data_IF_440935878582
#
_entry.id   IF_440935878582
#
_cell.length_a   1.000
_cell.length_b   1.000
_cell.length_c   1.000
_cell.angle_alpha   90.00
_cell.angle_beta   90.00
_cell.angle_gamma   90.00
#
_symmetry.space_group_name_H-M   'P 1'
#
loop_
_entity.id
_entity.type
_entity.pdbx_description
1 polymer ?
#
# COMPACT_ATOMS: atom_id res chain seq x y z
N UNK A 1 18.52 -48.65 6.62
CA UNK A 1 17.38 -48.08 7.84
C UNK A 1 17.98 -46.51 8.29
N UNK A 2 19.32 -46.36 7.67
CA UNK A 2 19.45 -45.26 8.04
C UNK A 2 19.71 -43.70 7.19
N UNK A 3 19.86 -44.12 5.95
CA UNK A 3 19.70 -43.49 5.15
C UNK A 3 18.27 -42.24 4.78
N UNK A 4 17.56 -43.03 5.04
CA UNK A 4 15.98 -42.56 5.21
C UNK A 4 15.98 -40.96 5.99
N UNK A 5 16.31 -41.22 7.28
CA UNK A 5 16.14 -40.39 8.45
C UNK A 5 17.40 -39.69 8.09
N UNK A 6 18.33 -39.47 7.26
CA UNK A 6 19.13 -38.54 7.24
C UNK A 6 18.05 -37.64 6.45
N UNK A 7 17.78 -37.87 5.21
CA UNK A 7 16.97 -37.48 4.24
C UNK A 7 15.80 -36.58 5.00
N UNK A 8 15.27 -37.64 5.76
CA UNK A 8 13.51 -36.48 6.19
C UNK A 8 14.53 -35.36 6.92
N UNK A 9 15.50 -35.63 7.96
CA UNK A 9 16.36 -34.30 8.51
C UNK A 9 16.55 -33.34 8.03
N UNK A 10 17.41 -33.48 6.96
CA UNK A 10 17.54 -32.42 5.47
C UNK A 10 16.50 -31.95 4.99
N UNK A 11 15.45 -32.83 5.05
CA UNK A 11 13.82 -31.83 4.23
C UNK A 11 13.85 -30.82 5.37
N UNK A 12 13.62 -31.61 6.32
CA UNK A 12 12.66 -30.98 7.40
C UNK A 12 13.43 -29.14 7.88
N UNK A 13 15.15 -29.92 8.05
CA UNK A 13 16.05 -27.91 8.19
C UNK A 13 15.48 -27.29 7.13
N UNK A 14 15.28 -27.66 5.60
CA UNK A 14 15.01 -27.03 4.46
C UNK A 14 13.79 -26.29 4.94
N UNK A 15 12.96 -26.99 5.15
CA UNK A 15 11.41 -26.54 5.41
C UNK A 15 11.23 -25.21 6.35
N UNK A 16 12.34 -25.48 7.63
CA UNK A 16 12.31 -24.93 8.71
C UNK A 16 12.69 -23.73 8.25
N UNK A 17 14.08 -23.30 7.08
CA UNK A 17 14.73 -22.56 6.74
C UNK A 17 13.96 -21.39 5.70
N UNK A 18 13.37 -21.65 5.14
CA UNK A 18 12.50 -21.74 3.77
C UNK A 18 11.17 -20.94 4.23
N UNK A 19 10.35 -21.52 5.94
CA UNK A 19 9.57 -21.27 6.36
C UNK A 19 9.94 -19.87 7.26
N UNK A 20 10.78 -19.46 7.51
CA UNK A 20 11.54 -18.10 8.20
C UNK A 20 11.92 -17.48 7.62
N UNK A 21 12.19 -17.77 6.22
CA UNK A 21 12.61 -16.53 4.96
C UNK A 21 11.31 -16.13 4.66
N UNK A 22 10.44 -17.12 4.35
CA UNK A 22 8.93 -16.57 3.36
C UNK A 22 8.24 -15.62 4.41
N UNK A 23 8.21 -15.94 5.90
CA UNK A 23 7.29 -15.02 6.77
C UNK A 23 8.42 -13.68 7.32
N UNK A 24 9.63 -13.72 6.92
CA UNK A 24 9.99 -12.20 7.17
C UNK A 24 10.16 -11.60 5.97
N UNK A 25 10.16 -12.28 4.51
CA UNK A 25 9.80 -11.37 3.40
C UNK A 25 8.36 -11.06 3.16
N UNK A 26 7.34 -11.96 3.38
CA UNK A 26 5.97 -11.59 3.62
C UNK A 26 5.98 -10.32 4.47
N UNK A 27 6.35 -9.72 5.43
CA UNK A 27 6.09 -8.57 5.97
C UNK A 27 7.02 -7.31 5.96
N UNK A 28 8.00 -7.62 5.18
CA UNK A 28 8.51 -6.45 4.98
C UNK A 28 7.87 -5.74 3.60
N UNK A 29 7.43 -6.80 2.60
CA UNK A 29 6.49 -6.44 1.30
C UNK A 29 5.57 -5.71 2.15
N UNK A 30 4.68 -6.03 2.92
CA UNK A 30 3.48 -5.31 3.69
C UNK A 30 3.90 -3.97 3.84
N UNK A 31 4.78 -3.96 4.56
CA UNK A 31 5.07 -2.28 5.03
C UNK A 31 5.53 -1.15 4.23
N UNK A 32 5.85 -1.80 3.18
CA UNK A 32 6.20 -1.12 1.70
C UNK A 32 4.91 -0.67 1.13
N UNK A 33 4.15 -1.76 1.19
CA UNK A 33 2.58 -1.61 0.13
C UNK A 33 1.88 -0.26 0.85
N UNK A 34 1.98 -0.52 2.36
CA UNK A 34 1.27 0.81 3.32
C UNK A 34 1.96 1.68 3.42
N UNK A 35 3.46 2.27 3.46
CA UNK A 35 3.75 3.46 3.35
C UNK A 35 3.56 3.88 1.53
N UNK A 36 3.77 3.41 0.58
CA UNK A 36 3.00 4.27 -0.42
C UNK A 36 1.72 4.12 -0.41
N UNK A 37 0.35 3.23 0.41
CA UNK A 37 -0.81 3.73 0.60
C UNK A 37 -1.22 4.82 1.05
N UNK A 38 -0.18 5.06 2.32
CA UNK A 38 0.05 6.50 3.51
C UNK A 38 0.26 7.59 2.34
N UNK A 39 0.94 7.34 1.53
CA UNK A 39 1.36 8.66 0.78
C UNK A 39 0.14 8.95 -0.54
N UNK A 40 -0.88 8.17 -0.70
CA UNK A 40 -1.93 8.15 -1.61
C UNK A 40 -3.03 9.21 -0.79
N UNK A 41 -3.11 9.55 0.65
CA UNK A 41 -3.93 10.49 1.28
C UNK A 41 -3.30 11.60 1.96
N UNK A 42 -3.75 12.77 2.28
CA UNK A 42 -3.12 13.99 2.33
C UNK A 42 -2.47 13.57 3.30
N UNK A 43 -2.82 12.89 4.58
CA UNK A 43 -2.23 12.55 5.78
C UNK A 43 -1.12 12.28 5.37
N UNK A 44 -0.86 11.40 4.58
CA UNK A 44 0.48 10.32 4.48
C UNK A 44 1.91 11.20 3.58
N UNK A 45 0.99 12.47 3.36
CA UNK A 45 2.08 13.30 2.46
C UNK A 45 2.84 14.34 3.47
N UNK A 46 2.06 14.62 4.11
CA UNK A 46 2.45 15.58 5.28
C UNK A 46 3.27 14.74 6.37
N UNK A 47 2.55 13.57 7.42
CA UNK A 47 3.53 13.12 8.28
C UNK A 47 4.56 12.26 7.77
N UNK A 48 4.92 12.06 6.04
CA UNK A 48 5.78 11.59 5.63
C UNK A 48 6.84 13.19 5.63
N UNK A 49 6.34 14.13 5.27
CA UNK A 49 7.33 15.61 4.64
C UNK A 49 7.83 15.79 6.52
N UNK A 50 6.66 15.67 7.05
CA UNK A 50 7.52 16.22 8.87
C UNK A 50 8.26 15.11 9.26
N UNK A 51 8.61 14.00 8.80
CA UNK A 51 9.34 12.53 9.32
C UNK A 51 11.23 12.85 8.41
N UNK A 52 11.00 13.83 7.50
CA UNK A 52 12.10 14.12 7.02
C UNK A 52 12.63 14.67 6.84
N UNK A 53 11.90 16.38 7.22
CA UNK A 53 12.71 17.38 7.84
C UNK A 53 13.18 17.92 9.27
N UNK A 54 12.04 16.78 10.11
CA UNK A 54 12.45 16.77 11.73
C UNK A 54 12.23 17.97 12.34
N UNK A 55 11.20 18.74 11.98
CA UNK A 55 11.17 20.08 12.38
C UNK A 55 11.64 20.34 14.21
N UNK A 56 11.55 21.67 14.47
CA UNK A 56 11.44 22.05 15.66
C UNK A 56 9.70 21.89 16.07
N UNK A 57 8.84 22.44 17.30
CA UNK A 57 7.49 22.64 17.61
C UNK A 57 7.03 23.37 17.02
N UNK A 58 7.88 24.94 16.89
CA UNK A 58 7.47 26.12 16.51
C UNK A 58 7.35 26.43 14.73
N UNK A 59 8.38 25.22 14.19
CA UNK A 59 8.85 25.27 12.58
C UNK A 59 7.46 24.64 12.51
N UNK A 60 7.22 23.39 13.00
CA UNK A 60 6.02 22.64 12.42
C UNK A 60 5.07 23.60 12.47
N UNK A 61 4.21 24.22 13.71
CA UNK A 61 2.96 24.69 14.11
C UNK A 61 3.60 25.88 12.34
N UNK A 62 4.34 26.66 12.13
CA UNK A 62 4.25 27.22 10.85
C UNK A 62 3.98 26.96 9.52
N UNK A 63 4.61 25.63 9.82
CA UNK A 63 5.31 24.67 8.47
C UNK A 63 3.65 24.33 7.97
N UNK A 64 2.63 23.40 9.24
CA UNK A 64 1.53 22.82 8.90
C UNK A 64 0.37 23.19 8.19
N UNK A 65 0.20 24.63 8.38
CA UNK A 65 -0.94 24.85 7.05
C UNK A 65 -0.33 24.86 5.38
N UNK A 66 1.01 24.96 5.39
CA UNK A 66 1.36 24.88 4.00
C UNK A 66 1.82 23.71 3.86
N UNK A 67 2.24 22.49 4.48
CA UNK A 67 2.27 21.54 3.73
C UNK A 67 0.50 20.60 3.75
N UNK A 68 -0.34 21.16 4.48
CA UNK A 68 -1.49 20.66 4.95
C UNK A 68 -1.85 20.85 3.05
N UNK A 69 -2.31 22.02 2.81
CA UNK A 69 -2.28 22.87 1.37
C UNK A 69 -1.72 21.69 0.46
N UNK A 70 -0.37 21.66 0.19
CA UNK A 70 -0.25 20.55 -0.88
C UNK A 70 -0.44 19.96 -0.78
N UNK A 71 -0.37 18.85 0.41
CA UNK A 71 -1.03 17.69 0.23
C UNK A 71 -2.67 17.51 0.04
N UNK A 72 -3.62 18.43 -0.06
CA UNK A 72 -5.00 18.64 -0.38
C UNK A 72 -4.87 18.71 -1.88
N UNK A 73 -3.80 19.61 -2.61
CA UNK A 73 -3.71 19.81 -3.52
C UNK A 73 -3.16 18.13 -4.52
N UNK A 74 -2.18 17.55 -3.97
CA UNK A 74 -1.44 16.28 -4.23
C UNK A 74 -2.34 15.14 -4.41
N UNK A 75 -3.48 15.33 -3.00
CA UNK A 75 -4.35 14.34 -3.05
C UNK A 75 -5.14 14.47 -3.89
N UNK A 76 -5.99 15.37 -4.98
CA UNK A 76 -6.40 15.84 -5.48
C UNK A 76 -6.30 15.62 -6.82
N UNK A 77 -5.29 15.68 -7.64
CA UNK A 77 -4.46 15.13 -8.47
C UNK A 77 -3.88 14.02 -8.67
N UNK A 78 -3.86 13.43 -7.56
CA UNK A 78 -4.32 11.90 -7.51
C UNK A 78 -5.47 11.34 -7.79
N UNK A 79 -6.52 11.55 -7.57
CA UNK A 79 -7.69 11.49 -7.62
C UNK A 79 -8.00 11.48 -8.91
N UNK A 80 -7.81 12.65 -9.46
CA UNK A 80 -7.89 12.77 -11.07
C UNK A 80 -7.27 11.80 -12.25
N UNK A 81 -5.85 11.80 -11.29
CA UNK A 81 -4.98 10.61 -12.28
C UNK A 81 -4.90 9.42 -12.28
N UNK A 82 -5.84 8.97 -11.58
CA UNK A 82 -6.35 7.57 -11.15
C UNK A 82 -7.90 7.34 -12.02
N UNK A 83 -8.62 8.31 -12.40
CA UNK A 83 -9.55 8.33 -12.87
C UNK A 83 -9.50 8.29 -14.58
N UNK A 84 -8.59 9.33 -14.95
CA UNK A 84 -7.64 9.16 -16.26
C UNK A 84 -7.35 7.80 -16.71
N UNK A 85 -6.52 7.57 -15.52
CA UNK A 85 -5.74 5.95 -16.14
C UNK A 85 -6.58 4.78 -16.03
N UNK A 86 -7.50 4.82 -15.19
CA UNK A 86 -8.75 3.81 -15.24
C UNK A 86 -9.51 3.76 -16.81
N UNK A 87 -10.08 4.94 -16.92
CA UNK A 87 -10.51 5.15 -17.86
C UNK A 87 -9.59 4.48 -19.49
N UNK A 88 -8.30 5.31 -19.32
CA UNK A 88 -7.52 4.64 -20.67
C UNK A 88 -7.02 3.41 -20.76
N UNK A 89 -7.00 2.33 -19.44
CA UNK A 89 -6.89 0.66 -18.91
C UNK A 89 -8.31 0.35 -19.64
N UNK A 90 -9.51 0.79 -19.00
CA UNK A 90 -11.34 0.74 -19.56
C UNK A 90 -11.02 0.25 -20.66
N UNK A 91 -10.65 1.08 -21.62
CA UNK A 91 -10.45 1.49 -23.25
C UNK A 91 -9.90 0.66 -24.41
N UNK A 92 -8.76 0.05 -23.61
CA UNK A 92 -7.47 -0.56 -24.10
C UNK A 92 -8.46 -1.56 -23.78
N UNK A 93 -8.44 -2.31 -22.60
CA UNK A 93 -9.17 -3.41 -22.57
C UNK A 93 -10.47 -3.68 -23.50
N UNK A 94 -11.52 -2.88 -23.93
CA UNK A 94 -12.11 -2.46 -25.16
C UNK A 94 -11.84 -2.83 -26.22
N UNK A 95 -10.87 -2.28 -26.71
CA UNK A 95 -10.32 -2.22 -28.15
C UNK A 95 -9.85 -3.91 -28.27
N UNK A 96 -9.01 -4.48 -27.17
CA UNK A 96 -8.28 -5.65 -27.20
C UNK A 96 -9.35 -6.98 -27.13
N UNK A 97 -9.91 -6.92 -26.47
CA UNK A 97 -11.29 -7.74 -26.39
C UNK A 97 -11.80 -8.62 -27.05
N UNK A 98 -11.96 -8.10 -28.44
CA UNK A 98 -12.81 -9.23 -29.49
C UNK A 98 -11.11 -9.85 -30.23
N UNK A 99 -10.24 -9.28 -29.86
CA UNK A 99 -9.24 -9.96 -30.78
C UNK A 99 -8.33 -11.18 -29.54
N UNK A 100 -9.40 -11.72 -28.08
CA UNK A 100 -8.40 -12.52 -27.90
C UNK A 100 -9.23 -13.57 -27.79
N UNK A 101 -8.98 -14.82 -27.14
CA UNK A 101 -9.55 -16.14 -27.36
C UNK A 101 -10.61 -16.44 -25.62
N UNK A 102 -11.51 -16.67 -25.55
CA UNK A 102 -12.52 -17.12 -24.33
C UNK A 102 -11.71 -16.87 -22.98
N UNK A 103 -10.81 -18.12 -23.32
CA UNK A 103 -10.04 -17.79 -22.08
C UNK A 103 -8.97 -17.24 -21.64
N UNK A 104 -8.71 -16.47 -22.82
CA UNK A 104 -7.32 -15.34 -22.43
C UNK A 104 -9.02 -13.93 -21.78
N UNK A 105 -10.11 -13.95 -22.49
CA UNK A 105 -10.86 -12.92 -21.73
C UNK A 105 -11.41 -12.93 -20.56
N UNK A 106 -11.37 -14.28 -20.18
CA UNK A 106 -11.75 -14.42 -18.72
C UNK A 106 -10.58 -14.28 -17.97
N UNK A 107 -9.36 -14.91 -18.32
CA UNK A 107 -7.96 -14.31 -17.73
C UNK A 107 -8.00 -12.61 -17.61
N UNK A 108 -8.26 -12.16 -18.64
CA UNK A 108 -7.97 -10.83 -18.52
C UNK A 108 -9.75 -10.02 -17.37
N UNK A 109 -10.83 -10.85 -17.32
CA UNK A 109 -11.52 -10.07 -16.22
C UNK A 109 -11.08 -10.42 -14.93
N UNK A 110 -10.49 -11.76 -14.85
CA UNK A 110 -9.76 -11.90 -13.20
C UNK A 110 -9.08 -11.11 -12.96
N UNK A 111 -7.89 -10.78 -13.68
CA UNK A 111 -7.12 -9.64 -13.26
C UNK A 111 -8.00 -8.72 -12.91
N UNK A 112 -8.76 -7.78 -13.57
CA UNK A 112 -9.64 -6.54 -13.77
C UNK A 112 -10.28 -6.53 -12.38
N UNK A 113 -11.30 -7.90 -12.13
CA UNK A 113 -11.50 -7.82 -10.73
C UNK A 113 -10.99 -8.00 -9.40
N UNK A 114 -9.75 -8.33 -9.49
CA UNK A 114 -8.46 -8.01 -8.31
C UNK A 114 -8.33 -6.81 -7.87
N UNK A 115 -7.74 -5.97 -9.16
CA UNK A 115 -7.26 -4.55 -9.24
C UNK A 115 -8.76 -3.62 -8.50
N UNK A 116 -10.03 -4.10 -8.43
CA UNK A 116 -11.13 -3.72 -8.08
C UNK A 116 -11.36 -3.89 -6.83
N UNK A 117 -11.07 -4.54 -6.63
CA UNK A 117 -11.19 -5.29 -5.06
C UNK A 117 -10.31 -4.47 -3.96
N UNK A 118 -9.24 -4.63 -4.31
CA UNK A 118 -8.23 -4.19 -3.83
C UNK A 118 -8.53 -2.71 -3.39
N UNK A 119 -8.91 -1.42 -3.92
CA UNK A 119 -9.28 -0.24 -3.84
C UNK A 119 -10.61 0.16 -2.79
N UNK A 120 -11.70 -1.03 -2.17
CA UNK A 120 -12.79 -1.39 -1.41
C UNK A 120 -12.49 -1.22 0.00
N UNK A 121 -10.96 -1.62 0.41
CA UNK A 121 -10.28 -1.54 1.63
C UNK A 121 -9.62 -0.91 1.55
N UNK A 122 -9.31 0.55 1.60
CA UNK A 122 -8.32 1.37 2.43
C UNK A 122 -7.91 1.32 3.71
N UNK A 123 -6.78 0.36 3.95
CA UNK A 123 -7.39 0.35 5.69
C UNK A 123 -7.66 0.83 6.75
N UNK A 124 -8.81 0.03 7.21
CA UNK A 124 -8.89 0.18 8.82
C UNK A 124 -8.40 0.02 9.42
N UNK A 125 -7.19 0.63 9.69
CA UNK A 125 -5.90 0.46 10.71
C UNK A 125 -5.29 2.08 11.11
N UNK A 126 -6.03 3.09 11.28
CA UNK A 126 -4.77 4.34 10.92
C UNK A 126 -6.01 5.04 11.63
N UNK A 127 -6.85 5.56 11.81
CA UNK A 127 -8.04 6.54 12.80
C UNK A 127 -7.43 6.15 14.41
N UNK A 128 -6.50 5.91 15.10
CA UNK A 128 -6.62 6.81 16.36
C UNK A 128 -6.94 8.04 16.35
N UNK A 129 -8.49 7.80 16.71
CA UNK A 129 -8.92 9.41 16.76
C UNK A 129 -7.88 10.77 17.77
N UNK A 130 -6.91 11.51 17.36
CA UNK A 130 -6.44 12.42 18.14
C UNK A 130 -7.41 13.14 19.15
N UNK A 131 -7.00 12.85 20.49
CA UNK A 131 -7.83 13.44 21.57
C UNK A 131 -6.76 14.40 21.55
N UNK A 132 -7.27 15.94 21.49
CA UNK A 132 -5.88 16.88 22.15
C UNK A 132 -6.54 16.75 23.52
N UNK A 133 -5.14 17.03 23.39
CA UNK A 133 -4.85 16.91 24.85
C UNK A 133 -5.09 18.66 25.71
N UNK A 134 -6.12 18.50 26.36
CA UNK A 134 -6.50 19.95 27.02
C UNK A 134 -5.23 20.05 27.95
N UNK A 135 -4.75 20.90 27.65
CA UNK A 135 -3.66 21.50 28.79
C UNK A 135 -4.42 21.59 30.04
N UNK A 136 -3.70 20.92 30.89
CA UNK A 136 -3.95 21.35 32.44
C UNK A 136 -3.07 21.73 32.68
N UNK A 137 -3.38 23.65 32.71
CA UNK A 137 -2.57 24.28 33.37
C UNK A 137 -3.06 24.36 34.66
N UNK A 138 -1.67 23.86 36.00
CA UNK A 138 -1.61 24.15 37.35
C UNK A 138 -0.25 24.02 37.40
#
# INVERSE_FOLDING_TARGET
>A
MKTYQIVIAAVLLLAVGFGAGFYTHRAMAVKRIQRVAQMRFSEGFENNFFRIIEPTDEQREQLSPIVAHYAGQIAAKNRESRLQQKALIDSMHAEVKPMLTPEQVERLERFSRRFRDFKKHPGKKGEKKYHPREKKAQ
#
